data_IF_078780569625
#
_entry.id   IF_078780569625
#
_cell.length_a   1.000
_cell.length_b   1.000
_cell.length_c   1.000
_cell.angle_alpha   90.00
_cell.angle_beta   90.00
_cell.angle_gamma   90.00
#
_symmetry.space_group_name_H-M   'P 1'
#
loop_
_entity.id
_entity.type
_entity.pdbx_description
1 polymer ?
#
# COMPACT_ATOMS: atom_id res chain seq x y z
N UNK A 1 21.95 25.55 11.00
CA UNK A 1 20.72 25.08 11.51
C UNK A 1 19.88 24.51 10.23
N UNK A 2 19.91 23.23 10.76
CA UNK A 2 18.94 22.18 9.79
C UNK A 2 17.24 22.02 10.04
N UNK A 3 16.52 22.33 9.19
CA UNK A 3 15.15 22.22 8.91
C UNK A 3 14.74 20.60 9.77
N UNK A 4 13.49 20.94 10.58
CA UNK A 4 12.74 19.64 11.27
C UNK A 4 12.40 19.23 10.41
N UNK A 5 12.06 18.01 10.44
CA UNK A 5 11.13 17.06 9.83
C UNK A 5 9.98 17.92 9.23
N UNK A 6 8.57 18.39 10.03
CA UNK A 6 7.73 19.62 10.25
C UNK A 6 7.88 20.59 9.07
N UNK A 7 9.07 20.85 8.98
CA UNK A 7 9.52 22.00 8.13
C UNK A 7 9.92 21.75 6.65
N UNK A 8 10.91 20.29 7.08
CA UNK A 8 10.44 19.23 5.70
C UNK A 8 9.51 18.97 4.89
N UNK A 9 8.23 18.82 5.47
CA UNK A 9 7.28 18.61 4.90
C UNK A 9 6.50 19.98 4.71
N UNK A 10 6.73 20.99 5.18
CA UNK A 10 6.11 22.20 4.50
C UNK A 10 6.69 22.96 3.50
N UNK A 11 7.74 22.22 2.93
CA UNK A 11 8.37 22.70 1.60
C UNK A 11 7.67 21.93 0.62
N UNK A 12 6.86 20.76 0.96
CA UNK A 12 6.65 20.37 0.09
C UNK A 12 5.34 20.79 -1.01
N UNK A 13 4.12 21.54 -0.52
CA UNK A 13 3.55 22.39 -1.21
C UNK A 13 4.20 23.68 -2.12
N UNK A 14 4.96 24.25 -1.89
CA UNK A 14 6.12 25.19 -2.35
C UNK A 14 6.45 24.29 -3.69
N UNK A 15 7.09 23.12 -3.37
CA UNK A 15 7.40 22.66 -4.72
C UNK A 15 6.48 22.00 -5.79
N UNK A 16 4.99 21.71 -5.24
CA UNK A 16 3.91 21.42 -5.86
C UNK A 16 3.52 22.57 -6.88
N UNK A 17 3.52 23.66 -5.77
CA UNK A 17 3.27 25.31 -7.05
C UNK A 17 4.14 25.25 -7.86
N UNK A 18 5.63 25.47 -8.02
CA UNK A 18 6.41 25.85 -8.68
C UNK A 18 6.65 24.87 -9.72
N UNK A 19 6.37 23.61 -9.81
CA UNK A 19 5.71 22.89 -10.79
C UNK A 19 4.47 22.53 -11.58
N UNK A 20 3.78 23.20 -10.89
CA UNK A 20 2.52 23.13 -11.40
C UNK A 20 1.05 22.17 -10.79
N UNK A 21 2.00 21.40 -10.22
CA UNK A 21 1.02 20.17 -10.03
C UNK A 21 -0.16 20.27 -8.61
N UNK A 22 -1.21 19.76 -9.13
CA UNK A 22 -2.24 20.32 -8.48
C UNK A 22 -1.94 18.92 -7.22
N UNK A 23 -2.06 18.11 -7.18
CA UNK A 23 -1.87 16.77 -6.60
C UNK A 23 -0.39 15.25 -6.55
N UNK A 24 -0.70 14.95 -5.85
CA UNK A 24 0.47 13.60 -6.07
C UNK A 24 0.30 12.27 -5.30
N UNK A 25 0.53 11.26 -6.24
CA UNK A 25 0.83 9.85 -5.17
C UNK A 25 2.28 10.30 -4.33
N UNK A 26 2.37 10.50 -2.94
CA UNK A 26 3.35 10.60 -2.62
C UNK A 26 4.32 8.83 -2.03
N UNK A 27 5.28 8.91 -2.53
CA UNK A 27 6.28 7.27 -2.33
C UNK A 27 7.17 7.52 -1.86
N UNK A 28 7.38 6.97 0.18
CA UNK A 28 8.40 7.52 0.81
C UNK A 28 9.43 6.31 1.78
N UNK A 29 10.01 6.24 2.04
CA UNK A 29 10.66 5.44 3.35
C UNK A 29 11.12 6.09 4.23
N UNK A 30 11.02 5.30 5.94
CA UNK A 30 11.48 5.57 7.01
C UNK A 30 11.15 7.04 7.17
N UNK A 31 12.27 8.32 7.40
CA UNK A 31 11.83 9.40 7.65
C UNK A 31 11.18 9.89 6.40
N UNK A 32 11.35 9.58 4.95
CA UNK A 32 10.44 10.28 3.36
C UNK A 32 9.24 9.98 4.04
N UNK A 33 8.55 8.62 4.63
CA UNK A 33 7.42 8.35 4.74
C UNK A 33 6.26 9.18 5.74
N UNK A 34 7.48 9.46 6.98
CA UNK A 34 7.32 10.57 7.83
C UNK A 34 6.47 11.93 7.38
N UNK A 35 7.58 12.52 7.48
CA UNK A 35 7.31 13.67 6.31
C UNK A 35 6.66 13.83 5.31
N UNK A 36 5.95 12.59 4.07
CA UNK A 36 4.83 12.75 3.93
C UNK A 36 3.70 12.57 4.25
N UNK A 37 4.04 11.45 5.15
CA UNK A 37 2.98 11.50 6.22
C UNK A 37 1.93 12.47 6.81
N UNK A 38 3.27 13.85 6.94
CA UNK A 38 3.04 14.89 7.91
C UNK A 38 2.33 15.82 6.98
N UNK A 39 3.05 16.10 5.68
CA UNK A 39 2.53 16.46 4.44
C UNK A 39 1.45 16.45 4.49
N UNK A 40 0.44 15.19 4.16
CA UNK A 40 -0.72 14.50 3.29
C UNK A 40 -1.88 15.10 4.41
N UNK A 41 -1.36 14.69 6.32
CA UNK A 41 -2.21 15.69 7.15
C UNK A 41 -2.45 16.92 7.10
N UNK A 42 -1.01 17.39 6.73
CA UNK A 42 -1.36 19.22 6.75
C UNK A 42 -2.09 19.85 5.69
N UNK A 43 -1.96 19.17 4.33
CA UNK A 43 -2.71 19.30 3.01
C UNK A 43 -3.24 17.98 2.66
N UNK A 44 -4.82 17.53 2.79
CA UNK A 44 -5.36 16.43 2.15
C UNK A 44 -5.65 16.88 0.92
N UNK A 45 -6.13 17.91 0.59
CA UNK A 45 -6.33 18.15 -0.95
C UNK A 45 -5.43 17.97 -1.86
N UNK A 46 -3.82 18.05 -1.37
CA UNK A 46 -2.65 18.18 -2.35
C UNK A 46 -1.99 16.71 -2.15
N UNK A 47 -3.19 15.03 -1.70
CA UNK A 47 -2.45 14.47 -1.65
C UNK A 47 -3.32 13.02 -2.21
N UNK A 48 -3.64 12.49 -2.81
CA UNK A 48 -4.00 11.70 -3.36
C UNK A 48 -3.89 10.38 -3.18
N UNK A 49 -2.51 9.80 -2.50
CA UNK A 49 -2.64 8.47 -2.09
C UNK A 49 -1.08 8.28 -1.70
N UNK A 50 -0.76 7.16 -0.80
CA UNK A 50 0.40 7.43 -0.12
C UNK A 50 1.04 5.65 0.19
N UNK A 51 2.13 5.69 -0.43
CA UNK A 51 2.91 4.36 -0.23
C UNK A 51 3.92 4.74 0.68
N UNK A 52 4.10 4.07 2.15
CA UNK A 52 4.93 4.04 3.59
C UNK A 52 5.40 2.74 3.58
N UNK A 53 6.85 2.63 3.22
CA UNK A 53 7.98 1.92 3.19
C UNK A 53 8.53 2.02 4.54
N UNK A 54 8.07 1.04 5.58
CA UNK A 54 9.22 1.53 6.85
C UNK A 54 8.30 2.47 7.57
N UNK A 55 7.48 2.92 7.14
CA UNK A 55 6.99 4.10 8.67
C UNK A 55 7.08 3.75 9.54
N UNK A 56 7.53 5.15 10.58
CA UNK A 56 7.57 5.20 12.17
C UNK A 56 7.11 6.35 12.35
N UNK A 57 5.67 6.10 13.09
CA UNK A 57 4.87 7.42 13.06
C UNK A 57 4.79 8.00 14.72
N UNK A 58 5.93 7.40 15.37
CA UNK A 58 6.68 7.62 17.33
C UNK A 58 7.99 8.22 16.87
N UNK A 59 7.88 8.63 17.64
CA UNK A 59 9.22 9.80 18.35
C UNK A 59 10.30 8.77 19.14
N UNK A 60 10.11 7.65 19.00
CA UNK A 60 11.11 6.37 19.50
C UNK A 60 12.30 6.19 19.29
N UNK A 61 13.39 6.69 20.14
CA UNK A 61 14.88 6.52 19.51
C UNK A 61 15.27 5.18 19.20
N UNK A 62 15.32 5.04 17.37
CA UNK A 62 15.86 3.75 17.39
C UNK A 62 17.33 3.58 17.86
N UNK A 63 17.89 4.71 18.24
CA UNK A 63 19.09 5.30 18.59
C UNK A 63 18.77 4.15 19.87
N UNK A 64 18.33 4.09 20.85
CA UNK A 64 18.56 3.59 22.13
C UNK A 64 18.39 1.87 22.27
N UNK A 65 17.22 1.59 21.21
CA UNK A 65 17.63 0.04 20.87
C UNK A 65 18.79 -0.24 20.09
N UNK A 66 19.66 0.94 19.20
CA UNK A 66 21.05 0.02 18.67
C UNK A 66 22.15 -0.29 19.18
N UNK A 67 22.15 1.13 20.98
CA UNK A 67 22.62 1.46 21.64
C UNK A 67 22.89 -0.10 22.60
N UNK A 68 21.64 -0.62 22.70
CA UNK A 68 21.66 -1.49 23.70
C UNK A 68 21.64 -3.06 23.03
N UNK A 69 21.36 -3.14 21.43
CA UNK A 69 21.20 -4.29 21.03
C UNK A 69 22.32 -4.89 19.75
N UNK A 70 23.56 -4.45 19.87
CA UNK A 70 24.45 -4.77 19.03
C UNK A 70 25.58 -4.40 19.47
N UNK A 71 26.40 -4.94 20.88
CA UNK A 71 27.49 -4.53 21.14
C UNK A 71 28.77 -5.04 20.29
N UNK A 72 29.72 -4.03 19.82
CA UNK A 72 30.78 -4.13 19.13
C UNK A 72 30.46 -3.23 17.89
N UNK A 73 29.78 -2.36 17.47
CA UNK A 73 30.35 -1.53 16.25
C UNK A 73 30.05 -0.17 16.85
N UNK A 74 31.40 0.46 16.14
CA UNK A 74 31.77 1.64 16.55
C UNK A 74 30.87 2.87 16.85
N UNK A 75 29.75 2.69 16.66
CA UNK A 75 28.93 3.73 16.89
C UNK A 75 28.99 5.02 15.88
N UNK A 76 29.79 4.53 14.98
CA UNK A 76 29.95 5.44 13.83
C UNK A 76 28.84 5.70 12.89
N UNK A 77 28.85 7.41 12.06
CA UNK A 77 27.50 7.72 11.59
C UNK A 77 26.83 6.77 10.25
N UNK A 78 28.08 5.88 9.73
CA UNK A 78 27.85 4.56 8.79
C UNK A 78 26.64 3.65 9.40
N UNK A 79 27.43 3.26 10.91
CA UNK A 79 27.07 2.25 11.45
C UNK A 79 25.61 2.35 12.22
N UNK A 80 25.49 3.61 12.46
CA UNK A 80 23.91 3.94 12.46
C UNK A 80 22.96 3.88 11.23
N UNK A 81 23.84 4.62 10.54
CA UNK A 81 22.55 4.42 9.44
C UNK A 81 22.04 2.87 8.95
N UNK A 82 23.26 2.49 8.64
CA UNK A 82 22.81 0.85 8.24
C UNK A 82 22.24 0.15 9.26
N UNK A 83 22.48 -0.09 10.65
CA UNK A 83 20.84 0.08 11.23
C UNK A 83 19.75 0.19 11.95
N UNK A 84 19.69 1.38 11.23
CA UNK A 84 18.37 1.75 10.90
C UNK A 84 17.77 1.40 9.62
N UNK A 85 18.41 1.05 8.33
CA UNK A 85 17.95 0.57 7.45
C UNK A 85 17.78 -0.63 6.93
N UNK A 86 18.77 -1.67 7.77
CA UNK A 86 18.75 -3.30 7.93
C UNK A 86 18.43 -3.87 8.83
N UNK A 87 17.72 -5.20 8.60
CA UNK A 87 17.42 -6.09 9.92
C UNK A 87 18.62 -6.74 10.20
N UNK A 88 18.28 -7.33 11.37
CA UNK A 88 19.78 -8.18 11.92
C UNK A 88 19.99 -9.00 10.83
N UNK A 89 19.14 -10.04 10.90
CA UNK A 89 19.62 -10.85 9.96
C UNK A 89 19.98 -10.79 8.34
N UNK A 90 19.86 -9.57 8.13
CA UNK A 90 20.34 -8.94 6.90
C UNK A 90 21.95 -8.45 6.33
N UNK A 91 21.86 -7.85 7.98
CA UNK A 91 23.36 -7.64 8.81
C UNK A 91 24.37 -9.18 8.60
N UNK A 92 23.90 -9.76 9.08
CA UNK A 92 24.69 -11.01 8.93
C UNK A 92 25.03 -11.66 7.74
N UNK A 93 24.29 -11.82 7.13
CA UNK A 93 23.98 -12.64 5.86
C UNK A 93 24.08 -11.91 4.73
N UNK A 94 24.35 -10.76 4.49
CA UNK A 94 24.81 -10.44 3.43
C UNK A 94 25.64 -8.97 3.74
N UNK A 95 27.22 -9.57 3.83
CA UNK A 95 28.21 -8.90 4.13
C UNK A 95 28.68 -7.70 2.74
N UNK A 96 28.62 -8.36 1.57
CA UNK A 96 28.84 -6.97 0.40
C UNK A 96 28.03 -6.06 0.22
N UNK A 97 26.70 -6.29 0.67
CA UNK A 97 25.56 -5.07 0.77
C UNK A 97 25.98 -3.94 1.84
N UNK A 98 26.15 -5.04 2.66
CA UNK A 98 26.67 -3.86 3.95
C UNK A 98 27.81 -3.35 3.62
N UNK A 99 28.83 -3.39 3.38
CA UNK A 99 30.45 -3.45 2.88
C UNK A 99 29.85 -1.71 1.57
N UNK A 100 29.06 -1.98 0.64
CA UNK A 100 28.71 -1.26 -0.70
C UNK A 100 27.77 -0.01 0.33
N UNK A 101 26.94 -0.12 1.37
CA UNK A 101 26.38 0.66 1.75
C UNK A 101 27.29 1.91 2.68
N UNK A 102 28.19 1.16 3.33
CA UNK A 102 29.53 1.82 4.46
C UNK A 102 30.17 2.44 3.20
N UNK A 103 30.44 1.93 2.66
CA UNK A 103 31.13 3.11 1.18
C UNK A 103 30.29 3.89 0.80
N UNK A 104 29.37 3.84 0.58
CA UNK A 104 28.14 4.38 0.28
C UNK A 104 28.32 5.80 0.80
N UNK A 105 27.89 5.71 2.02
CA UNK A 105 27.68 6.54 3.44
C UNK A 105 28.67 7.54 3.53
N UNK A 106 30.02 6.69 3.46
CA UNK A 106 30.94 7.54 4.03
C UNK A 106 31.52 8.62 2.54
N UNK A 107 31.68 8.01 1.21
CA UNK A 107 32.34 8.38 -0.53
C UNK A 107 31.67 9.46 -0.99
N UNK A 108 29.97 9.06 -0.70
CA UNK A 108 28.52 9.88 -1.30
C UNK A 108 28.06 10.87 -0.86
N UNK A 109 28.05 10.86 0.71
CA UNK A 109 26.93 11.67 1.26
C UNK A 109 27.75 13.21 2.29
N UNK A 110 27.45 13.63 2.05
CA UNK A 110 27.79 14.92 2.78
C UNK A 110 27.84 14.46 5.10
N UNK A 111 28.90 13.77 5.32
CA UNK A 111 28.69 13.41 6.63
C UNK A 111 27.75 14.68 7.75
N UNK A 112 28.47 15.88 7.39
CA UNK A 112 27.70 17.01 8.41
C UNK A 112 26.50 17.00 7.90
N UNK A 113 25.82 17.24 6.85
CA UNK A 113 24.31 17.25 6.65
C UNK A 113 23.66 16.38 7.09
N UNK A 114 23.90 14.82 7.16
CA UNK A 114 23.62 13.39 7.15
C UNK A 114 23.74 13.87 9.06
N UNK A 115 24.42 13.88 9.61
CA UNK A 115 24.56 13.51 11.15
C UNK A 115 22.73 14.55 11.20
N UNK A 116 23.33 15.94 10.75
CA UNK A 116 21.87 16.84 11.37
C UNK A 116 20.79 16.70 10.73
N UNK A 117 20.52 15.88 9.81
CA UNK A 117 19.34 15.13 9.29
C UNK A 117 18.93 14.27 10.38
N UNK A 118 19.86 13.01 10.31
CA UNK A 118 19.28 12.09 11.40
C UNK A 118 19.11 12.30 12.93
N UNK A 119 20.38 13.52 13.52
CA UNK A 119 19.60 14.43 14.81
C UNK A 119 18.18 14.95 15.17
N UNK A 120 17.60 15.08 13.74
CA UNK A 120 16.44 15.53 13.40
C UNK A 120 15.11 14.82 13.46
N UNK A 121 15.46 13.41 12.78
CA UNK A 121 14.72 12.78 12.39
C UNK A 121 14.44 11.70 13.94
N UNK A 122 15.37 11.51 14.21
CA UNK A 122 15.49 11.28 16.03
C UNK A 122 14.82 12.38 17.19
N UNK A 123 14.75 13.04 16.98
CA UNK A 123 14.01 14.23 17.40
C UNK A 123 12.38 14.49 17.00
N UNK A 124 11.94 13.67 15.80
CA UNK A 124 10.54 13.81 15.41
C UNK A 124 9.34 13.66 16.52
N UNK A 125 8.58 14.59 16.44
CA UNK A 125 7.33 14.49 17.42
C UNK A 125 6.59 13.56 16.60
N UNK A 126 5.23 12.44 17.75
CA UNK A 126 4.58 11.91 17.14
C UNK A 126 3.65 12.39 15.76
N UNK A 127 3.57 11.68 15.14
CA UNK A 127 2.39 12.31 14.46
C UNK A 127 0.85 12.35 14.79
N UNK A 128 0.34 12.03 16.11
CA UNK A 128 -1.05 12.40 16.41
C UNK A 128 -1.90 11.57 15.53
N UNK A 129 -1.36 10.67 15.08
CA UNK A 129 -3.01 9.76 14.31
C UNK A 129 -3.84 9.18 15.34
N UNK A 130 -4.66 9.13 15.10
CA UNK A 130 -5.83 8.40 16.23
C UNK A 130 -6.79 7.65 15.06
N UNK A 131 -7.40 6.35 15.57
CA UNK A 131 -8.13 5.52 14.25
C UNK A 131 -9.45 6.49 14.34
N UNK A 132 -10.13 6.31 13.02
CA UNK A 132 -11.36 7.42 13.59
C UNK A 132 -12.18 6.14 13.77
N UNK A 133 -13.20 7.13 15.22
CA UNK A 133 -14.64 6.20 15.72
C UNK A 133 -15.44 7.19 15.66
N UNK A 134 -16.59 6.45 14.73
CA UNK A 134 -18.02 6.97 14.37
C UNK A 134 -18.37 7.93 15.92
N UNK A 135 -18.54 9.28 15.26
CA UNK A 135 -18.57 10.64 16.23
C UNK A 135 -17.82 11.37 16.77
N UNK A 136 -16.45 11.06 16.69
CA UNK A 136 -14.85 11.51 16.75
C UNK A 136 -14.34 12.70 16.03
N UNK A 137 -14.02 13.78 15.85
CA UNK A 137 -13.22 14.10 14.94
C UNK A 137 -11.83 14.17 15.12
N UNK A 138 -11.07 13.11 14.78
CA UNK A 138 -9.51 12.53 15.26
C UNK A 138 -8.71 13.02 13.45
N UNK A 139 -7.21 13.19 13.86
CA UNK A 139 -6.69 13.16 13.34
C UNK A 139 -6.10 12.42 12.39
N UNK A 140 -6.07 11.96 11.19
CA UNK A 140 -5.89 10.59 10.65
C UNK A 140 -5.87 11.10 8.95
N UNK A 141 -5.11 10.37 8.17
CA UNK A 141 -5.11 9.96 6.69
C UNK A 141 -6.64 10.52 5.81
N UNK A 142 -6.83 11.40 4.92
CA UNK A 142 -8.15 11.09 4.45
C UNK A 142 -7.93 10.30 3.15
N UNK A 143 -6.55 10.35 2.72
CA UNK A 143 -6.44 9.52 1.29
C UNK A 143 -5.96 7.72 1.86
N UNK A 144 -6.12 7.38 0.32
CA UNK A 144 -5.66 5.51 0.73
C UNK A 144 -3.91 5.40 1.06
N UNK A 145 -3.91 4.60 2.24
CA UNK A 145 -2.54 4.58 2.04
C UNK A 145 -1.77 3.15 1.83
N UNK A 146 -0.74 3.02 1.06
CA UNK A 146 -0.58 1.49 1.02
C UNK A 146 0.94 1.01 2.32
N UNK A 147 0.84 0.83 3.21
CA UNK A 147 1.66 0.38 4.48
C UNK A 147 2.52 -0.86 4.27
N UNK A 148 3.60 -0.28 3.62
CA UNK A 148 5.01 -1.72 3.31
C UNK A 148 5.98 -1.91 4.41
N UNK A 149 6.01 -2.99 4.72
CA UNK A 149 7.28 -3.49 5.77
C UNK A 149 7.54 -4.77 4.95
N UNK A 150 9.27 -5.33 5.43
CA UNK A 150 9.70 -6.74 5.13
C UNK A 150 9.53 -7.50 6.78
N UNK A 151 9.23 -8.42 6.11
CA UNK A 151 8.89 -9.31 7.52
C UNK A 151 9.81 -9.25 8.72
N UNK A 152 10.97 -9.38 8.35
CA UNK A 152 12.83 -9.52 8.94
C UNK A 152 12.39 -7.65 9.25
N UNK A 153 12.13 -6.96 8.87
CA UNK A 153 12.71 -5.35 9.01
C UNK A 153 12.42 -5.05 10.60
N UNK A 154 13.46 -4.21 11.15
CA UNK A 154 13.33 -3.66 12.35
C UNK A 154 12.32 -2.99 12.53
N UNK A 155 11.10 -2.14 11.62
CA UNK A 155 10.37 -1.62 11.19
C UNK A 155 8.62 -2.12 11.31
N UNK A 156 8.67 -3.24 12.03
CA UNK A 156 7.40 -4.32 11.91
C UNK A 156 6.85 -3.93 12.62
N UNK A 157 7.34 -3.51 13.68
CA UNK A 157 6.23 -3.27 15.01
C UNK A 157 6.07 -1.50 15.06
N UNK A 158 6.21 -0.84 14.69
CA UNK A 158 6.09 0.55 14.23
C UNK A 158 5.18 0.78 12.87
N UNK A 159 5.18 -0.17 11.83
CA UNK A 159 4.37 0.04 10.69
C UNK A 159 3.34 -0.46 11.35
N UNK A 160 2.91 -2.22 11.51
CA UNK A 160 1.67 -2.28 12.61
C UNK A 160 1.14 -1.52 13.03
N UNK A 161 1.44 -0.82 14.39
CA UNK A 161 1.15 0.26 15.11
C UNK A 161 0.76 1.47 14.39
N UNK A 162 1.18 1.95 13.51
CA UNK A 162 0.80 2.74 12.25
C UNK A 162 -0.33 2.36 11.69
N UNK A 163 -0.40 1.23 11.16
CA UNK A 163 -1.89 0.51 10.47
C UNK A 163 -2.93 0.59 11.04
N UNK A 164 -2.83 0.51 12.83
CA UNK A 164 -3.90 0.28 13.58
C UNK A 164 -4.42 1.65 14.57
N UNK A 165 -3.33 2.97 14.11
CA UNK A 165 -4.04 4.14 14.23
C UNK A 165 -4.86 4.66 12.88
N UNK A 166 -4.66 4.11 11.47
CA UNK A 166 -5.59 4.55 10.45
C UNK A 166 -6.60 3.70 10.50
N UNK A 167 -7.44 4.37 9.09
CA UNK A 167 -8.91 4.14 8.31
C UNK A 167 -8.64 2.72 7.76
N UNK A 168 -9.07 1.79 8.21
CA UNK A 168 -9.17 0.20 7.66
C UNK A 168 -9.84 0.44 6.36
N UNK A 169 -10.60 0.96 6.09
CA UNK A 169 -11.45 0.93 4.63
C UNK A 169 -10.88 1.70 3.57
N UNK A 170 -9.30 2.30 4.18
CA UNK A 170 -8.86 2.70 3.42
C UNK A 170 -7.41 2.88 3.11
N UNK A 171 -7.01 2.07 3.93
CA UNK A 171 -5.29 1.49 4.56
C UNK A 171 -5.17 0.38 4.29
N UNK A 172 -3.71 -0.31 3.39
CA UNK A 172 -3.87 -1.82 3.48
C UNK A 172 -2.28 -2.04 3.54
N UNK A 173 -2.10 -2.79 5.16
CA UNK A 173 -0.85 -3.13 4.96
C UNK A 173 -0.05 -4.59 3.95
N UNK A 174 0.87 -4.23 3.71
CA UNK A 174 1.60 -5.08 2.64
C UNK A 174 2.76 -6.16 4.28
N UNK A 175 2.81 -7.00 4.81
CA UNK A 175 4.30 -7.43 4.91
C UNK A 175 4.83 -8.56 3.80
N UNK A 176 5.56 -8.17 3.62
CA UNK A 176 6.47 -8.58 2.32
C UNK A 176 7.41 -9.70 2.90
N UNK A 177 6.64 -11.04 2.01
CA UNK A 177 7.41 -12.26 3.16
C UNK A 177 9.21 -12.24 2.54
N UNK A 178 10.06 -12.97 3.14
CA UNK A 178 11.30 -13.06 2.69
C UNK A 178 12.23 -11.52 2.45
N UNK A 179 11.95 -10.65 3.55
CA UNK A 179 12.14 -9.19 2.91
C UNK A 179 12.74 -8.50 4.60
N UNK A 180 13.80 -7.96 4.51
CA UNK A 180 14.18 -7.38 5.80
C UNK A 180 13.77 -6.03 5.31
N UNK A 181 14.93 -4.66 5.93
CA UNK A 181 14.62 -3.39 5.49
C UNK A 181 14.42 -2.84 4.59
N UNK A 182 15.19 -3.50 3.39
CA UNK A 182 14.83 -2.37 2.30
C UNK A 182 13.90 -3.09 0.83
N UNK A 183 13.28 -3.39 1.21
CA UNK A 183 12.04 -4.18 0.46
C UNK A 183 12.11 -3.71 -1.37
N UNK A 184 12.43 -2.35 -0.80
CA UNK A 184 12.56 -1.48 -2.72
C UNK A 184 13.73 -1.86 -3.66
N UNK A 185 14.99 -2.73 -2.86
CA UNK A 185 15.92 -3.05 -3.18
C UNK A 185 15.98 -4.94 -3.19
N UNK A 186 15.69 -5.22 -2.21
CA UNK A 186 15.26 -6.61 -2.59
C UNK A 186 14.30 -7.57 -3.11
N UNK A 187 13.31 -7.02 -3.14
CA UNK A 187 12.39 -7.16 -3.77
C UNK A 187 11.38 -6.36 -4.94
N UNK A 188 11.72 -5.68 -5.68
CA UNK A 188 11.31 -4.47 -6.34
C UNK A 188 10.17 -4.94 -7.07
N UNK A 189 10.15 -6.48 -8.03
CA UNK A 189 8.93 -6.69 -8.36
C UNK A 189 7.88 -7.03 -8.18
N UNK A 190 7.95 -7.59 -6.46
CA UNK A 190 6.74 -7.60 -5.70
C UNK A 190 6.30 -6.30 -5.20
N UNK A 191 6.87 -5.35 -4.94
CA UNK A 191 6.74 -4.38 -4.81
C UNK A 191 6.19 -3.36 -5.39
N UNK A 192 6.81 -3.18 -7.03
CA UNK A 192 6.25 -2.79 -8.60
C UNK A 192 4.69 -3.52 -8.66
N UNK A 193 4.33 -4.09 -8.27
CA UNK A 193 3.18 -5.19 -8.16
C UNK A 193 2.17 -4.30 -7.52
N UNK A 194 2.53 -4.85 -5.94
CA UNK A 194 1.89 -3.83 -4.81
C UNK A 194 1.42 -2.72 -5.72
N UNK A 195 2.53 -1.85 -6.01
CA UNK A 195 1.95 -0.64 -6.50
C UNK A 195 1.01 -0.26 -7.44
N UNK A 196 1.22 -0.94 -8.44
CA UNK A 196 0.70 -1.33 -9.59
C UNK A 196 -1.19 -1.85 -9.42
N UNK A 197 -0.93 -2.57 -8.02
CA UNK A 197 -2.53 -2.34 -7.65
C UNK A 197 -3.13 -1.56 -7.07
N UNK A 198 -2.32 -0.75 -5.95
CA UNK A 198 -3.10 0.38 -5.58
C UNK A 198 -3.15 1.49 -6.24
N UNK A 199 -2.51 1.58 -8.14
CA UNK A 199 -3.04 2.66 -8.24
C UNK A 199 -4.26 2.46 -8.98
N UNK A 200 -4.23 1.16 -9.74
CA UNK A 200 -5.57 0.28 -9.94
C UNK A 200 -6.57 0.57 -9.19
N UNK A 201 -6.45 0.54 -7.93
CA UNK A 201 -7.95 0.64 -6.67
C UNK A 201 -7.98 1.58 -6.71
N UNK A 202 -7.31 2.80 -6.65
CA UNK A 202 -7.58 4.68 -7.22
C UNK A 202 -8.07 4.98 -8.25
N UNK A 203 -8.58 3.96 -9.80
CA UNK A 203 -8.64 4.53 -10.61
C UNK A 203 -8.00 4.94 -11.68
N UNK A 204 -6.48 4.93 -11.39
CA UNK A 204 -5.20 5.63 -12.29
C UNK A 204 -5.30 4.49 -13.64
N UNK A 205 -5.39 3.54 -13.31
CA UNK A 205 -4.84 2.42 -13.94
C UNK A 205 -6.04 1.16 -14.75
N UNK A 206 -6.57 1.37 -15.79
CA UNK A 206 -7.25 -0.13 -16.20
C UNK A 206 -7.29 -1.18 -15.43
N UNK A 207 -8.12 -2.11 -14.83
CA UNK A 207 -7.67 -3.47 -14.53
C UNK A 207 -6.45 -4.58 -15.57
N UNK A 208 -5.77 -4.58 -15.36
CA UNK A 208 -4.76 -5.30 -15.95
C UNK A 208 -4.89 -6.80 -15.54
N UNK A 209 -5.14 -7.39 -16.57
CA UNK A 209 -5.66 -9.00 -16.80
C UNK A 209 -4.38 -9.53 -16.19
N UNK A 210 -4.69 -10.72 -14.90
CA UNK A 210 -3.86 -11.44 -14.12
C UNK A 210 -3.15 -12.66 -15.25
N UNK A 211 -1.59 -11.40 -15.69
CA UNK A 211 -0.62 -12.24 -16.43
C UNK A 211 -0.54 -13.59 -14.66
N UNK A 212 -1.12 -14.46 -15.31
CA UNK A 212 -1.42 -15.85 -14.54
C UNK A 212 -0.41 -15.86 -14.19
N UNK A 213 0.29 -16.15 -13.27
CA UNK A 213 1.73 -16.39 -13.08
C UNK A 213 1.39 -18.38 -12.83
N UNK A 214 2.08 -18.73 -13.96
CA UNK A 214 1.83 -20.30 -14.42
C UNK A 214 2.38 -20.98 -13.00
N UNK A 215 1.48 -21.23 -12.13
CA UNK A 215 1.74 -22.20 -11.39
C UNK A 215 1.95 -23.19 -11.92
N UNK A 216 3.37 -23.71 -11.35
CA UNK A 216 4.28 -24.52 -12.30
C UNK A 216 3.56 -26.05 -11.63
N UNK A 217 2.27 -26.51 -11.82
CA UNK A 217 2.32 -27.96 -10.98
C UNK A 217 3.03 -28.83 -11.94
N UNK A 218 4.15 -29.09 -11.46
CA UNK A 218 4.45 -30.32 -12.20
C UNK A 218 3.49 -31.48 -11.85
N UNK A 219 2.81 -31.73 -13.44
CA UNK A 219 2.10 -32.48 -13.24
C UNK A 219 3.36 -33.87 -13.77
N UNK A 220 3.86 -34.72 -12.90
CA UNK A 220 4.52 -35.94 -13.11
C UNK A 220 3.35 -36.60 -14.22
N UNK A 221 3.21 -37.04 -15.30
CA UNK A 221 2.25 -38.09 -15.83
C UNK A 221 3.48 -38.68 -17.22
N UNK A 222 4.00 -39.39 -16.75
CA UNK A 222 4.72 -40.31 -17.64
C UNK A 222 3.53 -41.27 -18.68
N UNK A 223 3.88 -40.48 -19.85
CA UNK A 223 3.85 -42.15 -20.56
C UNK A 223 3.30 -41.87 -22.17
N UNK A 224 4.44 -42.45 -23.17
CA UNK A 224 3.79 -43.16 -24.54
C UNK A 224 3.22 -41.82 -25.78
N UNK A 225 4.75 -42.01 -26.04
CA UNK A 225 4.80 -41.90 -27.93
C UNK A 225 3.79 -42.32 -28.60
N UNK A 226 2.97 -41.12 -29.36
CA UNK A 226 2.39 -41.70 -30.68
C UNK A 226 2.55 -40.86 -31.49
N UNK A 227 2.20 -41.19 -32.48
CA UNK A 227 3.21 -40.11 -33.94
C UNK A 227 1.59 -39.86 -34.61
N UNK A 228 1.57 -38.59 -35.21
CA UNK A 228 1.31 -37.90 -36.19
C UNK A 228 -0.74 -37.79 -36.29
N UNK A 229 -1.28 -36.53 -36.45
CA UNK A 229 -2.43 -36.28 -36.68
C UNK A 229 -2.77 -34.97 -36.45
N UNK A 230 -2.80 -34.02 -37.83
CA UNK A 230 -2.54 -32.84 -38.41
C UNK A 230 -4.01 -32.96 -38.04
N UNK A 231 -4.33 -31.77 -37.10
CA UNK A 231 -5.47 -30.65 -37.80
C UNK A 231 -5.45 -29.16 -37.31
N UNK A 232 -5.09 -27.47 -37.98
CA UNK A 232 -5.84 -26.76 -37.63
C UNK A 232 -6.19 -25.89 -36.82
N UNK A 233 -5.06 -24.58 -35.99
CA UNK A 233 -5.69 -23.58 -35.77
C UNK A 233 -5.96 -22.63 -36.13
N UNK A 234 -7.66 -22.20 -35.61
CA UNK A 234 -8.46 -21.47 -35.96
C UNK A 234 -8.27 -19.67 -35.20
N UNK A 235 -7.99 -18.70 -35.74
CA UNK A 235 -7.87 -17.62 -35.29
C UNK A 235 -9.70 -17.12 -34.80
N UNK A 236 -10.22 -16.23 -34.09
CA UNK A 236 -11.24 -15.47 -34.28
C UNK A 236 -10.82 -13.82 -34.23
N UNK A 237 -11.06 -13.54 -35.46
CA UNK A 237 -10.82 -11.86 -35.78
C UNK A 237 -12.62 -11.57 -35.50
N UNK A 238 -12.96 -10.45 -35.61
CA UNK A 238 -13.90 -9.82 -35.32
C UNK A 238 -15.00 -9.80 -36.46
N UNK A 239 -16.35 -9.43 -36.16
CA UNK A 239 -17.73 -9.63 -37.07
C UNK A 239 -18.41 -8.22 -36.53
N UNK A 240 -18.05 -7.06 -37.34
CA UNK A 240 -19.24 -5.83 -37.00
C UNK A 240 -20.08 -6.06 -38.34
N UNK A 241 -21.36 -5.64 -38.54
CA UNK A 241 -22.04 -5.04 -39.78
C UNK A 241 -22.65 -6.32 -40.02
N UNK A 242 -24.10 -6.44 -40.57
CA UNK A 242 -24.88 -5.47 -41.00
C UNK A 242 -26.83 -5.88 -41.39
N UNK A 243 -27.95 -4.90 -40.87
CA UNK A 243 -29.10 -4.90 -40.89
C UNK A 243 -30.23 -5.74 -42.67
N UNK A 244 -31.07 -6.21 -42.42
CA UNK A 244 -32.21 -5.40 -42.91
C UNK A 244 -33.87 -6.38 -43.42
N UNK A 245 -34.82 -5.99 -43.30
CA UNK A 245 -36.03 -6.18 -44.01
C UNK A 245 -37.23 -7.28 -42.85
N UNK A 246 -38.42 -7.01 -42.53
CA UNK A 246 -39.05 -6.39 -43.36
C UNK A 246 -40.59 -7.44 -43.69
N UNK A 247 -41.42 -7.64 -42.81
CA UNK A 247 -42.74 -8.12 -43.92
C UNK A 247 -44.07 -8.41 -43.01
N UNK A 248 -45.01 -8.01 -42.43
CA UNK A 248 -46.10 -7.91 -42.50
C UNK A 248 -46.91 -9.08 -42.19
N UNK A 249 -48.38 -9.50 -41.88
CA UNK A 249 -48.91 -10.18 -41.38
C UNK A 249 -49.75 -10.94 -40.29
N UNK A 250 -50.83 -9.88 -39.95
CA UNK A 250 -52.06 -10.20 -39.65
C UNK A 250 -52.66 -11.61 -38.94
N UNK A 251 -53.17 -11.85 -37.62
CA UNK A 251 -54.53 -11.60 -37.38
C UNK A 251 -54.85 -11.77 -35.66
N UNK A 252 -55.77 -11.77 -34.81
CA UNK A 252 -56.72 -11.80 -34.10
C UNK A 252 -56.76 -12.07 -32.98
N UNK A 253 -56.79 -11.11 -31.48
CA UNK A 253 -57.97 -11.43 -30.77
C UNK A 253 -58.27 -12.55 -30.00
N UNK A 254 -58.15 -12.41 -28.81
CA UNK A 254 -59.23 -11.92 -27.88
C UNK A 254 -58.97 -12.28 -26.46
N UNK A 255 -59.20 -11.18 -25.36
CA UNK A 255 -60.25 -10.71 -24.69
C UNK A 255 -60.03 -11.47 -23.40
N UNK A 256 -60.21 -11.12 -21.99
CA UNK A 256 -60.17 -9.94 -21.06
C UNK A 256 -60.48 -10.29 -19.74
N UNK A 257 -59.55 -10.38 -18.21
CA UNK A 257 -60.19 -10.00 -17.20
C UNK A 257 -61.36 -10.57 -16.69
N UNK A 258 -61.69 -10.49 -15.34
CA UNK A 258 -61.16 -10.06 -14.27
C UNK A 258 -61.60 -10.25 -12.99
N UNK A 259 -61.90 -9.98 -11.83
CA UNK A 259 -62.50 -10.31 -10.48
C UNK A 259 -61.44 -10.25 -9.28
N UNK A 260 -61.28 -9.30 -8.52
CA UNK A 260 -61.27 -8.82 -7.18
C UNK A 260 -62.14 -9.54 -6.39
N UNK A 261 -61.84 -10.12 -5.24
CA UNK A 261 -62.47 -10.00 -3.92
C UNK A 261 -62.25 -9.70 -2.23
N UNK A 262 -62.07 -8.59 -1.67
CA UNK A 262 -61.94 -8.71 -0.35
C UNK A 262 -62.49 -9.59 0.69
N UNK A 263 -61.99 -9.72 1.99
CA UNK A 263 -62.40 -9.44 3.11
C UNK A 263 -61.59 -9.61 4.60
N UNK A 264 -61.56 -8.58 5.07
CA UNK A 264 -60.98 -8.34 6.86
C UNK A 264 -61.79 -9.15 8.04
N UNK A 265 -60.61 -8.98 9.35
CA UNK A 265 -60.82 -8.86 10.05
C UNK A 265 -60.00 -8.92 10.77
N UNK A 266 -58.95 -8.32 11.86
CA UNK A 266 -59.33 -8.01 13.34
C UNK A 266 -58.85 -8.15 14.85
N UNK A 267 -57.82 -7.84 15.44
CA UNK A 267 -57.58 -8.00 17.03
C UNK A 267 -56.15 -9.40 16.83
N UNK A 268 -55.82 -8.78 17.99
CA UNK A 268 -55.60 -8.36 19.20
C UNK A 268 -53.99 -8.39 19.78
N UNK A 269 -53.93 -6.97 20.35
CA UNK A 269 -52.96 -6.31 21.14
C UNK A 269 -51.94 -7.67 22.72
N UNK A 270 -50.61 -7.51 22.51
CA UNK A 270 -50.09 -8.05 23.90
C UNK A 270 -48.74 -7.78 23.68
N UNK A 271 -48.24 -7.01 24.97
CA UNK A 271 -46.90 -6.10 25.40
C UNK A 271 -46.35 -7.34 26.58
N UNK A 272 -45.38 -7.56 26.09
CA UNK A 272 -44.97 -8.16 27.20
C UNK A 272 -42.95 -8.08 27.39
N UNK A 273 -42.52 -7.28 28.61
CA UNK A 273 -41.29 -6.67 28.83
C UNK A 273 -40.32 -8.11 29.21
N UNK A 274 -39.09 -7.76 29.30
CA UNK A 274 -38.05 -8.36 29.30
C UNK A 274 -37.51 -8.92 30.98
N UNK A 275 -37.31 -10.30 30.54
CA UNK A 275 -36.79 -10.60 32.48
C UNK A 275 -34.58 -10.89 32.56
N UNK A 276 -34.35 -10.46 33.23
CA UNK A 276 -32.91 -10.90 33.58
C UNK A 276 -31.79 -10.60 32.39
#
# INVERSE_FOLDING_TARGET
>A
MYPSMDQLAEMLPGILKQFGLKSVIGLGTGAIAYILTRFALNHPDMVEGLVLINVNPCAEGWMDWAATKISGWTHTLPDMVIFHLLGKDEIHNNQDLIHAYRQHVVNDMNQANLHLFINDYNSQRDLDMEQPVPETTVVTLQCPALLVVGDSSTAVDAVVECNAKLDPTKNTLLKMADCGGLSQVSQPARLAEAFKYFVQGMGYMPPARMTRLMRSCMASGSSVTSTDGTRSRSHTGEGTRSRSHTGEGARSRSHTADGSRNRSHTDTRIELTPNS
#
